data_IF_571094239676
#
_entry.id   IF_571094239676
#
_cell.length_a   1.000
_cell.length_b   1.000
_cell.length_c   1.000
_cell.angle_alpha   90.00
_cell.angle_beta   90.00
_cell.angle_gamma   90.00
#
_symmetry.space_group_name_H-M   'P 1'
#
loop_
_entity.id
_entity.type
_entity.pdbx_description
1 polymer ?
#
# COMPACT_ATOMS: atom_id res chain seq x y z
N UNK A 1 -5.30 -10.92 -2.31
CA UNK A 1 -6.12 -10.45 -2.46
C UNK A 1 -6.68 -9.84 -0.97
N UNK A 2 -7.62 -8.46 -1.36
CA UNK A 2 -8.30 -7.93 -0.13
C UNK A 2 -8.74 -8.15 0.67
N UNK A 3 -9.14 -7.67 1.89
CA UNK A 3 -9.83 -8.53 3.15
C UNK A 3 -10.91 -8.70 2.92
N UNK A 4 -11.18 -10.01 3.77
CA UNK A 4 -12.66 -10.80 3.08
C UNK A 4 -13.05 -11.37 2.26
N UNK A 5 -12.24 -11.46 1.08
CA UNK A 5 -12.28 -12.70 0.08
C UNK A 5 -11.88 -14.27 0.19
N UNK A 6 -12.34 -14.67 1.06
CA UNK A 6 -12.21 -16.16 2.18
C UNK A 6 -10.47 -17.22 1.60
N UNK A 7 -9.65 -15.53 1.64
CA UNK A 7 -8.26 -16.58 1.77
C UNK A 7 -7.98 -17.36 3.11
N UNK A 8 -8.66 -17.12 3.96
CA UNK A 8 -8.77 -17.73 5.21
C UNK A 8 -9.12 -19.44 5.31
N UNK A 9 -10.58 -19.29 4.42
CA UNK A 9 -11.14 -20.25 4.05
C UNK A 9 -11.21 -21.66 3.56
N UNK A 10 -9.80 -20.69 2.08
CA UNK A 10 -9.29 -21.58 1.65
C UNK A 10 -8.28 -22.39 2.02
N UNK A 11 -7.44 -21.19 2.58
CA UNK A 11 -5.93 -21.77 3.68
C UNK A 11 -6.20 -23.01 4.70
N UNK A 12 -7.28 -23.10 5.72
CA UNK A 12 -8.12 -24.43 6.50
C UNK A 12 -8.41 -25.12 5.47
N UNK A 13 -8.94 -25.25 4.25
CA UNK A 13 -8.92 -26.22 3.25
C UNK A 13 -7.67 -26.94 3.19
N UNK A 14 -6.84 -25.93 2.49
CA UNK A 14 -5.42 -26.84 2.16
C UNK A 14 -4.19 -27.38 3.31
N UNK A 15 -4.95 -27.31 4.39
CA UNK A 15 -3.75 -27.46 5.33
C UNK A 15 -4.43 -28.74 6.01
N UNK A 16 -6.19 -29.15 5.75
CA UNK A 16 -6.83 -30.03 5.83
C UNK A 16 -7.47 -30.04 7.73
N UNK A 17 -6.78 -29.25 8.29
CA UNK A 17 -7.53 -28.57 9.63
C UNK A 17 -7.33 -27.17 10.10
N UNK A 18 -8.13 -26.73 10.84
CA UNK A 18 -8.65 -25.66 11.14
C UNK A 18 -7.60 -24.57 11.96
N UNK A 19 -6.74 -23.99 11.45
CA UNK A 19 -5.31 -23.29 11.65
C UNK A 19 -5.67 -21.96 12.04
N UNK A 20 -6.05 -21.44 11.12
CA UNK A 20 -6.78 -19.78 11.54
C UNK A 20 -7.94 -19.55 11.55
N UNK A 21 -8.23 -18.43 12.82
CA UNK A 21 -9.17 -18.52 13.45
C UNK A 21 -10.31 -17.79 12.38
N UNK A 22 -11.03 -18.75 11.98
CA UNK A 22 -12.24 -18.03 11.48
C UNK A 22 -13.45 -16.84 12.04
N UNK A 23 -13.55 -15.57 12.18
CA UNK A 23 -14.71 -15.05 12.56
C UNK A 23 -16.17 -14.86 12.05
N UNK A 24 -16.97 -14.96 12.27
CA UNK A 24 -18.45 -14.13 11.63
C UNK A 24 -18.05 -13.00 11.26
N UNK A 25 -18.69 -12.47 9.88
CA UNK A 25 -18.32 -11.25 8.96
C UNK A 25 -19.26 -10.47 10.04
N UNK A 26 -19.37 -9.66 11.18
CA UNK A 26 -20.27 -8.37 11.41
C UNK A 26 -20.65 -7.66 10.07
N UNK A 27 -22.26 -7.50 10.21
CA UNK A 27 -23.12 -7.15 9.86
C UNK A 27 -23.58 -5.66 9.25
N UNK A 28 -22.43 -5.30 10.03
CA UNK A 28 -23.20 -4.07 10.58
C UNK A 28 -22.19 -2.84 10.04
N UNK A 29 -21.02 -3.33 9.43
CA UNK A 29 -20.03 -2.28 8.47
C UNK A 29 -19.23 -2.82 7.25
N UNK A 30 -19.72 -4.04 6.96
CA UNK A 30 -18.87 -5.31 6.20
C UNK A 30 -17.15 -5.09 6.36
N UNK A 31 -16.60 -4.42 7.05
CA UNK A 31 -15.01 -4.19 7.57
C UNK A 31 -14.45 -5.07 8.46
N UNK A 32 -13.97 -6.67 8.21
CA UNK A 32 -13.43 -7.49 9.05
C UNK A 32 -12.52 -6.78 9.55
N UNK A 33 -12.16 -6.78 11.32
CA UNK A 33 -11.77 -5.71 11.70
C UNK A 33 -10.12 -6.71 11.92
N UNK A 34 -9.18 -7.12 11.17
CA UNK A 34 -7.81 -7.81 10.96
C UNK A 34 -7.08 -7.64 12.71
N UNK A 35 -7.06 -8.81 12.95
CA UNK A 35 -6.66 -9.04 14.55
C UNK A 35 -5.76 -9.70 13.90
N UNK A 36 -4.96 -10.11 12.87
CA UNK A 36 -3.68 -11.26 12.40
C UNK A 36 -2.48 -10.01 12.50
N UNK A 37 -1.85 -9.93 13.72
CA UNK A 37 -0.51 -9.08 13.49
C UNK A 37 0.45 -9.79 13.28
N UNK A 38 0.64 -10.93 13.01
CA UNK A 38 1.67 -12.14 12.78
C UNK A 38 1.63 -12.74 11.66
N UNK A 39 2.68 -12.78 10.82
CA UNK A 39 3.50 -13.35 9.80
C UNK A 39 3.45 -15.18 10.04
N UNK A 40 2.68 -16.30 9.19
CA UNK A 40 2.35 -17.64 9.44
C UNK A 40 2.95 -18.19 8.33
N UNK A 41 3.71 -19.27 8.62
CA UNK A 41 4.70 -20.22 7.91
C UNK A 41 3.87 -21.65 8.38
N UNK A 42 3.13 -22.28 7.47
CA UNK A 42 2.22 -23.57 7.73
C UNK A 42 3.11 -24.77 6.48
N UNK A 43 4.01 -25.55 6.63
CA UNK A 43 4.53 -26.97 6.62
C UNK A 43 2.63 -27.92 6.19
N UNK A 44 2.65 -28.27 4.64
CA UNK A 44 1.91 -29.47 4.14
C UNK A 44 2.37 -30.28 4.41
N UNK A 45 0.98 -31.51 4.97
CA UNK A 45 1.31 -32.76 5.01
C UNK A 45 2.18 -33.36 3.60
N UNK A 46 1.68 -32.48 2.58
CA UNK A 46 2.13 -33.39 1.19
C UNK A 46 3.49 -32.41 0.76
N UNK A 47 4.21 -31.56 1.31
CA UNK A 47 5.75 -31.09 1.30
C UNK A 47 5.90 -29.73 0.79
N UNK A 48 4.16 -29.22 0.86
CA UNK A 48 4.07 -27.57 0.42
C UNK A 48 4.70 -26.76 1.68
N UNK A 49 4.74 -25.48 0.99
CA UNK A 49 4.55 -24.48 2.24
C UNK A 49 3.41 -22.92 2.26
N UNK A 50 2.89 -23.16 2.99
CA UNK A 50 1.91 -22.30 2.90
C UNK A 50 2.33 -20.93 4.13
N UNK A 51 2.34 -19.87 3.58
CA UNK A 51 2.55 -18.69 3.81
C UNK A 51 1.26 -17.34 3.78
N UNK A 52 0.52 -17.51 5.51
CA UNK A 52 -0.17 -16.62 5.34
C UNK A 52 0.59 -15.48 5.70
N UNK A 53 0.20 -14.31 4.98
CA UNK A 53 0.98 -12.82 5.27
C UNK A 53 -0.17 -12.40 5.90
N UNK A 54 -0.44 -11.36 7.06
CA UNK A 54 -1.72 -10.88 7.07
C UNK A 54 -1.75 -9.67 6.19
N UNK A 55 -2.95 -9.69 5.42
CA UNK A 55 -2.96 -9.12 3.82
C UNK A 55 -2.34 -7.58 3.78
N UNK A 56 -1.33 -7.97 3.14
CA UNK A 56 -0.71 -6.40 2.69
C UNK A 56 -1.60 -5.38 2.84
N UNK A 57 -0.90 -4.34 3.93
CA UNK A 57 -2.01 -3.42 3.69
C UNK A 57 -1.44 -2.57 2.89
N UNK A 58 -1.65 -2.69 1.61
CA UNK A 58 -1.07 -2.61 0.47
C UNK A 58 -0.15 -3.61 0.01
N UNK A 59 0.47 -3.62 -0.95
CA UNK A 59 1.87 -4.02 -1.91
C UNK A 59 2.53 -2.56 -1.07
N UNK A 60 3.28 -2.30 -0.20
CA UNK A 60 4.02 -1.31 -0.32
C UNK A 60 4.76 -1.70 -2.08
N UNK A 61 4.54 -0.78 -2.36
CA UNK A 61 4.82 -0.15 -3.61
C UNK A 61 6.35 -0.28 -3.48
N UNK A 62 7.40 -1.52 -4.00
CA UNK A 62 8.74 -1.44 -3.21
C UNK A 62 9.55 -0.52 -4.70
N UNK A 63 9.81 0.37 -3.68
CA UNK A 63 11.13 1.40 -4.38
C UNK A 63 11.45 1.15 -5.38
N UNK A 64 10.51 2.00 -6.48
CA UNK A 64 10.74 2.83 -7.39
C UNK A 64 9.63 3.78 -8.20
N UNK A 65 9.88 4.54 -8.57
CA UNK A 65 8.75 5.06 -9.48
C UNK A 65 8.83 4.53 -10.77
N UNK A 66 9.32 3.41 -10.84
CA UNK A 66 9.83 2.71 -12.52
C UNK A 66 9.17 1.63 -12.32
N UNK A 67 8.72 0.69 -11.13
CA UNK A 67 7.86 -0.32 -11.32
C UNK A 67 6.30 -0.18 -11.72
N UNK A 68 5.63 1.10 -11.28
CA UNK A 68 4.54 1.04 -11.66
C UNK A 68 3.93 2.04 -12.75
N UNK A 69 5.26 2.61 -13.66
CA UNK A 69 4.81 3.01 -14.74
C UNK A 69 4.33 1.81 -15.60
N UNK A 70 5.04 0.82 -15.56
CA UNK A 70 3.98 -0.96 -16.25
C UNK A 70 2.99 -0.75 -16.03
N UNK A 71 2.08 -0.25 -14.60
CA UNK A 71 1.05 -0.65 -14.75
C UNK A 71 -0.24 -0.01 -15.49
N UNK A 72 0.05 1.51 -16.53
CA UNK A 72 -0.45 2.40 -17.04
C UNK A 72 0.25 2.84 -17.64
N UNK A 73 0.86 2.12 -18.52
CA UNK A 73 2.05 2.27 -19.94
C UNK A 73 1.07 2.75 -21.12
N UNK A 74 -0.09 2.28 -21.49
CA UNK A 74 -1.11 2.60 -22.18
C UNK A 74 -1.01 4.20 -21.72
N UNK A 75 -1.72 4.51 -20.60
CA UNK A 75 -1.91 6.27 -20.44
C UNK A 75 -0.61 6.85 -20.41
N UNK A 76 0.34 6.54 -19.73
CA UNK A 76 1.93 7.16 -20.17
C UNK A 76 2.55 7.33 -21.29
N UNK A 77 2.21 6.35 -22.58
CA UNK A 77 2.57 6.95 -23.86
C UNK A 77 1.33 7.63 -24.33
N UNK A 78 0.09 7.56 -24.08
CA UNK A 78 -0.98 8.63 -24.70
C UNK A 78 -0.10 9.77 -24.18
N UNK A 79 -0.11 10.10 -22.74
CA UNK A 79 0.57 11.04 -22.10
C UNK A 79 1.33 11.44 -22.79
N UNK A 80 2.34 11.31 -23.28
CA UNK A 80 3.40 11.69 -23.76
C UNK A 80 2.86 12.53 -24.89
N UNK A 81 2.62 12.07 -25.79
CA UNK A 81 1.31 13.45 -26.90
C UNK A 81 0.59 14.78 -26.33
N UNK A 82 0.61 14.94 -25.05
CA UNK A 82 -0.12 16.22 -24.39
C UNK A 82 0.41 17.00 -24.75
N UNK A 83 0.00 18.38 -24.62
CA UNK A 83 0.39 19.62 -24.77
C UNK A 83 1.15 19.98 -24.13
N UNK A 84 1.01 19.61 -22.74
CA UNK A 84 1.74 19.97 -21.63
C UNK A 84 2.44 18.88 -21.05
N UNK A 85 3.69 19.09 -20.50
CA UNK A 85 4.52 18.31 -19.84
C UNK A 85 4.09 18.16 -18.83
N UNK A 86 3.15 18.64 -17.85
CA UNK A 86 2.56 18.64 -16.49
C UNK A 86 1.15 18.27 -16.61
N UNK A 87 0.76 18.09 -17.90
CA UNK A 87 -0.73 17.48 -17.54
C UNK A 87 -1.32 16.54 -16.79
N UNK A 88 -2.33 16.62 -16.18
CA UNK A 88 -2.49 15.79 -15.36
C UNK A 88 -4.17 14.95 -15.48
N UNK A 89 -4.36 15.24 -17.06
CA UNK A 89 -5.32 14.48 -17.67
C UNK A 89 -6.44 15.22 -17.22
N UNK A 90 -6.85 15.64 -16.54
CA UNK A 90 -8.44 16.24 -15.86
C UNK A 90 -9.18 17.11 -16.69
N UNK A 91 -8.51 18.81 -17.42
CA UNK A 91 -9.07 19.34 -17.42
C UNK A 91 -8.48 20.23 -18.79
N UNK A 92 -7.01 20.17 -18.88
CA UNK A 92 -5.83 20.64 -20.06
C UNK A 92 -6.48 20.48 -21.27
N UNK A 93 -6.79 21.64 -21.72
CA UNK A 93 -6.60 22.04 -23.55
C UNK A 93 -5.57 21.39 -24.00
N UNK A 94 -6.08 19.93 -24.38
CA UNK A 94 -4.62 19.50 -25.92
C UNK A 94 -4.67 17.77 -25.04
N UNK A 95 -5.28 17.96 -24.22
CA UNK A 95 -5.07 16.51 -23.71
C UNK A 95 -5.51 15.39 -24.21
N UNK A 96 -4.24 14.20 -24.72
CA UNK A 96 -3.64 13.59 -25.84
C UNK A 96 -4.76 12.06 -25.01
N UNK A 97 -4.63 11.71 -23.50
CA UNK A 97 -5.36 10.92 -22.60
C UNK A 97 -6.59 11.25 -23.02
N UNK A 98 -7.45 12.16 -22.47
CA UNK A 98 -8.64 12.74 -22.79
C UNK A 98 -9.19 12.39 -24.25
N UNK A 99 -8.56 12.88 -25.24
CA UNK A 99 -9.00 12.59 -26.59
C UNK A 99 -8.75 11.17 -26.84
N UNK A 100 -8.24 10.54 -26.55
CA UNK A 100 -8.13 8.80 -26.82
C UNK A 100 -9.26 7.99 -25.63
N UNK A 101 -9.55 9.10 -24.65
CA UNK A 101 -10.77 8.30 -23.93
C UNK A 101 -12.35 8.96 -24.51
N UNK A 102 -12.31 10.00 -25.16
CA UNK A 102 -13.02 10.27 -26.22
C UNK A 102 -13.31 9.89 -27.66
N UNK A 103 -12.12 9.20 -28.31
CA UNK A 103 -12.68 8.63 -29.17
C UNK A 103 -12.58 6.62 -28.78
N UNK A 104 -12.82 6.58 -28.02
CA UNK A 104 -12.79 4.77 -27.32
C UNK A 104 -11.81 4.36 -27.29
N UNK A 105 -10.18 4.99 -27.85
CA UNK A 105 -8.99 4.09 -27.73
C UNK A 105 -8.79 4.00 -26.22
N UNK A 106 -9.19 4.66 -24.97
CA UNK A 106 -9.04 4.53 -23.86
C UNK A 106 -10.54 4.20 -23.25
N UNK A 107 -10.46 3.37 -21.97
CA UNK A 107 -11.97 3.63 -21.30
C UNK A 107 -11.84 4.17 -20.68
N UNK A 108 -13.10 4.80 -19.91
CA UNK A 108 -13.21 5.62 -18.77
C UNK A 108 -12.70 4.96 -17.63
N UNK A 109 -13.44 4.04 -17.03
CA UNK A 109 -12.54 3.41 -16.30
C UNK A 109 -11.29 3.46 -15.57
N UNK A 110 -11.06 2.66 -17.37
CA UNK A 110 -9.02 2.88 -16.78
C UNK A 110 -8.69 3.99 -16.65
N UNK A 111 -8.69 5.35 -17.38
CA UNK A 111 -8.90 6.54 -16.57
C UNK A 111 -8.67 7.14 -14.85
N UNK A 112 -10.19 6.50 -14.63
CA UNK A 112 -10.30 6.59 -13.79
C UNK A 112 -9.63 5.24 -12.29
N UNK A 113 -9.32 4.43 -12.75
CA UNK A 113 -8.09 3.01 -11.68
C UNK A 113 -7.03 4.48 -11.65
N UNK A 114 -6.47 4.86 -13.18
CA UNK A 114 -5.12 6.27 -12.56
C UNK A 114 -5.49 6.89 -11.99
N UNK A 115 -6.05 7.62 -11.29
CA UNK A 115 -6.70 8.93 -10.85
C UNK A 115 -6.71 8.15 -9.50
N UNK A 116 -6.88 6.83 -9.46
CA UNK A 116 -7.27 6.36 -7.82
C UNK A 116 -6.33 6.16 -7.89
N UNK A 117 -4.84 5.21 -8.29
CA UNK A 117 -3.66 5.04 -8.06
C UNK A 117 -2.84 6.34 -7.71
N UNK A 118 -2.63 7.30 -8.64
CA UNK A 118 -2.27 8.47 -8.39
C UNK A 118 -2.53 9.46 -6.85
N UNK A 119 -3.75 9.04 -7.06
CA UNK A 119 -4.15 9.75 -5.00
C UNK A 119 -3.84 8.66 -3.83
N UNK A 120 -3.85 7.55 -4.22
CA UNK A 120 -3.66 6.60 -3.38
C UNK A 120 -1.81 7.11 -3.31
N UNK A 121 -0.86 7.38 -3.83
CA UNK A 121 0.46 7.42 -4.07
C UNK A 121 0.72 8.45 -3.28
N UNK A 122 -0.51 9.74 -3.47
CA UNK A 122 -0.38 10.78 -3.27
C UNK A 122 -0.38 10.90 -1.49
N UNK A 123 -1.19 10.19 -1.12
CA UNK A 123 -1.58 9.72 0.40
C UNK A 123 -0.19 9.00 1.43
N UNK A 124 0.33 8.00 0.26
CA UNK A 124 1.40 6.98 0.83
C UNK A 124 2.33 7.98 1.11
N UNK A 125 2.98 9.06 0.31
CA UNK A 125 3.95 9.59 0.40
C UNK A 125 3.95 10.50 1.63
N UNK A 126 2.84 11.65 2.06
CA UNK A 126 2.31 12.35 2.90
C UNK A 126 2.53 11.56 4.25
N UNK A 127 2.39 9.95 4.46
CA UNK A 127 2.03 9.27 5.69
C UNK A 127 3.44 8.89 5.35
N UNK A 128 4.25 8.97 4.50
CA UNK A 128 5.83 8.32 5.26
C UNK A 128 6.56 9.45 5.63
N UNK A 129 6.40 10.77 5.07
CA UNK A 129 7.12 11.94 5.30
C UNK A 129 6.57 12.07 6.53
N UNK A 130 4.93 11.95 7.36
CA UNK A 130 5.04 12.50 8.55
C UNK A 130 5.84 11.52 9.20
N UNK A 131 5.99 9.85 8.91
CA UNK A 131 6.21 9.03 9.63
C UNK A 131 7.92 9.20 10.08
N UNK A 132 8.27 9.56 9.19
CA UNK A 132 10.07 9.99 9.01
C UNK A 132 10.25 11.13 9.97
N UNK A 133 9.43 11.92 9.70
CA UNK A 133 9.26 13.36 10.69
C UNK A 133 9.01 12.81 12.01
N UNK A 134 8.34 12.12 12.63
CA UNK A 134 7.71 11.66 13.89
C UNK A 134 8.99 11.05 14.47
N UNK A 135 9.47 9.85 13.62
CA UNK A 135 10.84 9.06 14.15
C UNK A 135 12.25 10.00 14.63
N UNK A 136 12.30 10.78 13.15
CA UNK A 136 13.19 11.64 13.78
C UNK A 136 13.26 12.19 15.05
N UNK A 137 12.04 12.99 15.07
CA UNK A 137 11.53 13.96 16.54
C UNK A 137 11.88 12.76 17.97
N UNK A 138 11.14 11.33 17.63
CA UNK A 138 11.32 10.26 18.55
C UNK A 138 12.83 9.91 19.27
N UNK A 139 13.93 10.16 17.37
CA UNK A 139 15.51 9.72 18.04
C UNK A 139 16.13 10.95 18.90
N UNK A 140 15.69 11.76 18.57
CA UNK A 140 16.20 13.43 19.22
C UNK A 140 16.19 13.95 20.37
N UNK A 141 14.54 13.17 21.20
CA UNK A 141 14.26 13.20 22.13
C UNK A 141 14.99 11.88 22.82
N UNK A 142 15.51 10.68 22.60
CA UNK A 142 15.78 9.91 22.98
C UNK A 142 17.52 9.79 23.29
N UNK A 143 18.13 10.81 22.31
CA UNK A 143 19.39 11.16 22.08
C UNK A 143 19.60 12.46 23.25
N UNK A 144 18.83 13.60 23.52
CA UNK A 144 18.81 14.41 24.21
C UNK A 144 18.66 13.91 25.70
N UNK A 145 17.71 12.86 25.86
CA UNK A 145 17.45 12.17 27.59
C UNK A 145 18.94 11.55 27.90
N UNK A 146 19.52 10.72 27.00
CA UNK A 146 20.89 10.42 27.15
C UNK A 146 22.04 11.27 27.56
N UNK A 147 22.13 12.26 26.58
CA UNK A 147 23.26 13.02 27.08
C UNK A 147 22.17 14.08 28.45
N UNK A 148 21.12 14.52 28.90
CA UNK A 148 21.01 14.60 29.69
C UNK A 148 21.26 13.56 31.15
N UNK A 149 21.18 12.41 30.82
CA UNK A 149 21.63 11.81 32.44
C UNK A 149 23.11 11.42 32.51
N UNK A 150 23.36 11.28 31.31
CA UNK A 150 25.17 11.56 31.18
C UNK A 150 25.82 12.90 32.17
N UNK A 151 25.53 13.72 31.61
CA UNK A 151 26.07 15.24 32.50
C UNK A 151 25.09 15.19 33.74
N UNK A 152 24.11 14.87 34.20
CA UNK A 152 24.01 14.44 35.90
C UNK A 152 24.90 13.68 36.31
N UNK A 153 24.96 12.98 35.61
CA UNK A 153 26.18 11.74 36.42
C UNK A 153 27.43 11.95 36.74
N UNK A 154 28.00 12.93 35.81
CA UNK A 154 29.44 13.94 35.98
C UNK A 154 29.42 15.11 36.69
N UNK A 155 28.59 15.62 37.13
CA UNK A 155 27.97 16.79 37.63
C UNK A 155 28.13 16.10 39.23
N UNK A 156 27.56 14.82 39.65
CA UNK A 156 27.81 14.47 41.32
C UNK A 156 28.55 13.82 41.72
N UNK A 157 29.82 14.09 41.41
CA UNK A 157 31.25 13.92 41.54
C UNK A 157 31.46 15.23 41.56
#
# INVERSE_FOLDING_TARGET
GSSGVGKSTIANRLVGHDLLRTQDVRITDSRGRHTSTSRQMVLLEDGGILIDTPGMRELQLWDSGEALGDAFTDVDALAAACRFRDCRHLREPGCAVRAAVASGELTSERLASYYKLETERAQQVKQKDARAILEEKRRSKVMTKALNRHLKDKGAT
#
